data_IF_759523069260
#
_entry.id   IF_759523069260
#
_cell.length_a   1.000
_cell.length_b   1.000
_cell.length_c   1.000
_cell.angle_alpha   90.00
_cell.angle_beta   90.00
_cell.angle_gamma   90.00
#
_symmetry.space_group_name_H-M   'P 1'
#
loop_
_entity.id
_entity.type
_entity.pdbx_description
1 polymer ?
#
# COMPACT_ATOMS: atom_id res chain seq x y z
N UNK A 1 11.98 -58.57 -8.99
CA UNK A 1 12.93 -58.18 -9.71
C UNK A 1 13.57 -56.67 -9.64
N UNK A 2 14.30 -56.46 -9.23
CA UNK A 2 15.38 -55.06 -9.54
C UNK A 2 15.58 -54.45 -10.58
N UNK A 3 15.88 -53.57 -10.90
CA UNK A 3 16.02 -52.93 -11.73
C UNK A 3 16.06 -51.14 -12.04
N UNK A 4 17.00 -51.27 -10.93
CA UNK A 4 17.86 -49.86 -10.85
C UNK A 4 18.59 -49.32 -11.87
N UNK A 5 18.26 -48.05 -12.88
CA UNK A 5 19.20 -47.71 -13.79
C UNK A 5 19.42 -46.70 -13.05
N UNK A 6 21.35 -46.55 -12.72
CA UNK A 6 21.92 -45.37 -12.38
C UNK A 6 22.57 -44.73 -13.84
N UNK A 7 22.31 -43.42 -14.20
CA UNK A 7 23.62 -42.89 -14.96
C UNK A 7 23.98 -41.42 -14.35
N UNK A 8 24.85 -40.96 -14.35
CA UNK A 8 25.80 -40.56 -13.84
C UNK A 8 26.31 -39.20 -14.80
N UNK A 9 25.88 -37.65 -14.31
CA UNK A 9 26.10 -36.01 -14.89
C UNK A 9 27.68 -36.10 -14.12
N UNK A 10 28.73 -36.10 -14.78
CA UNK A 10 30.12 -35.21 -14.67
C UNK A 10 29.62 -33.99 -14.83
N UNK A 11 30.01 -32.66 -13.53
CA UNK A 11 30.44 -31.32 -13.85
C UNK A 11 31.75 -31.27 -14.17
N UNK A 12 32.05 -30.37 -15.49
CA UNK A 12 33.61 -30.02 -15.64
C UNK A 12 33.61 -28.81 -14.54
N UNK A 13 35.01 -29.14 -14.11
CA UNK A 13 36.41 -28.16 -13.69
C UNK A 13 36.90 -27.47 -14.22
N UNK A 14 37.43 -26.29 -14.90
CA UNK A 14 38.98 -26.22 -14.90
C UNK A 14 38.48 -24.10 -15.42
N UNK A 15 39.17 -23.77 -14.63
CA UNK A 15 40.33 -22.92 -14.64
C UNK A 15 40.72 -22.20 -15.44
N UNK A 16 40.45 -20.46 -15.70
CA UNK A 16 41.41 -19.27 -15.18
C UNK A 16 41.91 -18.77 -16.15
N UNK A 17 42.12 -17.75 -16.05
CA UNK A 17 43.27 -16.53 -16.37
C UNK A 17 43.14 -15.15 -15.64
N UNK A 18 43.89 -14.92 -15.00
CA UNK A 18 44.65 -13.94 -14.29
C UNK A 18 44.78 -12.51 -14.61
N UNK A 19 44.32 -11.30 -14.56
CA UNK A 19 45.39 -10.33 -14.45
C UNK A 19 44.63 -8.81 -13.68
N UNK A 20 44.62 -8.22 -13.03
CA UNK A 20 45.67 -7.58 -11.83
C UNK A 20 45.32 -6.29 -11.28
N UNK A 21 45.43 -6.29 -9.91
CA UNK A 21 45.28 -5.00 -9.24
C UNK A 21 45.28 -5.07 -7.74
N UNK A 22 46.29 -4.79 -7.30
CA UNK A 22 46.56 -4.68 -5.89
C UNK A 22 45.57 -3.91 -5.16
N UNK A 23 45.38 -4.17 -3.76
CA UNK A 23 44.75 -3.87 -2.66
C UNK A 23 45.06 -4.95 -1.27
N UNK A 24 45.81 -4.91 -0.56
CA UNK A 24 45.96 -5.47 0.21
C UNK A 24 45.29 -5.10 1.59
N UNK A 25 44.73 -5.54 2.34
CA UNK A 25 43.87 -5.38 3.42
C UNK A 25 44.12 -6.70 4.10
N UNK A 26 44.67 -6.82 5.17
CA UNK A 26 44.97 -8.44 6.21
C UNK A 26 43.84 -7.80 6.93
N UNK A 27 42.80 -9.36 6.75
CA UNK A 27 41.66 -9.84 7.59
C UNK A 27 42.59 -10.89 8.61
N UNK A 28 42.70 -10.51 10.02
CA UNK A 28 42.68 -12.06 11.02
C UNK A 28 41.38 -12.15 11.07
N UNK A 29 41.54 -13.75 10.80
CA UNK A 29 40.02 -14.58 11.59
C UNK A 29 40.56 -14.89 12.34
N UNK A 30 40.05 -14.93 13.79
CA UNK A 30 39.32 -15.37 14.84
C UNK A 30 38.35 -16.38 14.70
N UNK A 31 39.27 -17.82 14.85
CA UNK A 31 38.04 -19.06 15.12
C UNK A 31 37.73 -19.01 16.66
N UNK A 32 36.48 -19.15 17.01
CA UNK A 32 35.63 -19.31 17.75
C UNK A 32 34.56 -20.50 17.63
N UNK A 33 35.17 -21.75 18.06
CA UNK A 33 34.23 -23.12 17.84
C UNK A 33 33.52 -23.31 19.12
N UNK A 34 32.20 -23.16 19.62
CA UNK A 34 31.39 -23.32 20.61
C UNK A 34 30.11 -23.77 20.36
N UNK A 35 30.11 -25.46 20.26
CA UNK A 35 28.30 -26.10 20.47
C UNK A 35 27.96 -26.02 22.10
N UNK A 36 26.61 -25.78 21.52
CA UNK A 36 25.98 -26.08 23.02
C UNK A 36 24.91 -24.99 22.81
N UNK A 37 23.55 -25.77 23.32
CA UNK A 37 21.98 -25.39 23.46
C UNK A 37 21.42 -25.75 24.70
N UNK A 38 20.78 -25.45 25.29
CA UNK A 38 19.66 -24.06 25.22
C UNK A 38 18.89 -23.54 26.38
N UNK A 39 18.82 -22.59 26.38
CA UNK A 39 17.79 -21.71 27.49
C UNK A 39 18.07 -20.79 29.07
N UNK A 40 17.43 -19.61 28.42
CA UNK A 40 16.95 -18.80 29.53
C UNK A 40 17.89 -18.14 30.67
N UNK A 41 17.66 -16.89 30.63
CA UNK A 41 16.63 -15.85 30.72
C UNK A 41 17.52 -14.37 30.45
N UNK A 42 16.16 -12.99 30.61
CA UNK A 42 16.89 -11.78 30.53
C UNK A 42 17.34 -10.69 30.66
N UNK A 43 17.48 -10.26 30.03
CA UNK A 43 18.04 -8.65 30.86
C UNK A 43 18.41 -7.51 29.62
N UNK A 44 17.59 -6.64 29.21
CA UNK A 44 18.37 -5.58 29.07
C UNK A 44 19.90 -4.84 28.69
N UNK A 45 19.56 -3.93 26.98
CA UNK A 45 21.07 -3.03 26.92
C UNK A 45 20.18 -2.29 26.06
N UNK A 46 20.00 -0.95 26.00
CA UNK A 46 19.91 0.45 25.86
C UNK A 46 21.47 0.50 25.17
N UNK A 47 21.87 1.38 24.21
CA UNK A 47 23.36 1.64 23.73
C UNK A 47 23.36 2.50 22.08
N UNK A 48 22.71 3.72 22.26
CA UNK A 48 23.76 4.91 21.31
C UNK A 48 23.70 5.97 21.32
N UNK A 49 24.99 6.72 22.24
CA UNK A 49 25.01 8.09 22.38
C UNK A 49 26.24 7.83 21.90
N UNK A 50 26.53 9.09 21.20
CA UNK A 50 27.96 9.52 21.05
C UNK A 50 28.07 10.83 20.03
N UNK A 51 27.84 12.15 20.95
CA UNK A 51 29.04 12.68 20.99
C UNK A 51 29.85 13.27 19.61
N UNK A 52 29.52 14.18 19.36
CA UNK A 52 30.56 15.27 18.27
C UNK A 52 30.59 16.38 19.39
N UNK A 53 31.79 16.29 20.03
CA UNK A 53 32.44 18.19 20.33
C UNK A 53 33.92 18.16 19.65
N UNK A 54 34.21 19.68 19.62
CA UNK A 54 35.14 20.50 18.86
C UNK A 54 34.93 20.69 17.48
N UNK A 55 35.44 21.96 17.07
CA UNK A 55 36.40 22.89 18.01
C UNK A 55 36.11 24.23 17.78
N UNK A 56 35.72 25.11 18.96
CA UNK A 56 36.12 26.45 18.78
C UNK A 56 37.44 26.82 17.98
N UNK A 57 37.69 28.14 17.44
CA UNK A 57 38.82 29.10 17.28
C UNK A 57 38.18 30.51 17.45
N UNK A 58 39.13 31.05 18.28
CA UNK A 58 39.19 32.18 18.61
C UNK A 58 40.02 33.18 17.90
N UNK A 59 40.00 34.34 17.52
CA UNK A 59 40.55 35.85 17.52
C UNK A 59 41.70 36.08 16.98
N UNK A 60 42.09 37.39 16.42
CA UNK A 60 41.46 38.88 16.60
C UNK A 60 41.28 39.53 15.88
N UNK A 61 41.03 40.87 15.83
CA UNK A 61 40.36 42.08 15.88
C UNK A 61 41.34 42.91 14.83
N UNK A 62 40.94 43.89 13.96
CA UNK A 62 41.24 45.05 13.75
C UNK A 62 40.13 46.08 13.81
N UNK A 63 40.55 47.72 14.41
CA UNK A 63 39.94 48.31 14.70
C UNK A 63 39.66 49.85 13.71
N UNK A 64 37.97 50.53 14.21
CA UNK A 64 38.19 51.64 13.76
C UNK A 64 37.20 52.02 12.56
N UNK A 65 36.19 53.07 13.20
CA UNK A 65 35.44 54.10 13.37
C UNK A 65 35.46 55.07 11.66
N UNK A 66 34.40 55.82 11.58
CA UNK A 66 33.05 56.34 12.75
C UNK A 66 32.49 57.55 11.85
N UNK A 67 31.08 58.24 12.53
CA UNK A 67 30.52 59.04 12.07
C UNK A 67 29.16 59.18 11.48
N UNK A 68 27.99 58.63 12.36
CA UNK A 68 27.24 59.77 12.73
C UNK A 68 26.06 61.11 11.67
N UNK A 69 25.21 60.57 11.45
CA UNK A 69 24.66 61.83 11.60
C UNK A 69 22.51 60.76 11.86
N UNK A 70 22.45 61.71 13.03
CA UNK A 70 20.93 61.83 12.96
C UNK A 70 20.12 63.35 12.54
N UNK A 71 19.39 63.49 12.13
CA UNK A 71 18.36 64.48 12.30
C UNK A 71 16.89 64.25 12.12
N UNK A 72 16.08 64.66 13.06
CA UNK A 72 14.82 64.54 13.38
C UNK A 72 13.88 65.56 12.42
N UNK A 73 12.74 65.27 12.04
CA UNK A 73 11.24 65.77 12.09
C UNK A 73 10.36 67.11 11.31
N UNK A 74 9.70 66.78 10.61
CA UNK A 74 8.41 67.88 10.78
C UNK A 74 7.35 66.68 9.78
N UNK A 75 6.28 66.74 11.04
CA UNK A 75 4.88 66.75 10.40
C UNK A 75 4.29 68.43 10.09
N UNK A 76 3.76 68.08 9.15
CA UNK A 76 2.28 68.95 8.77
C UNK A 76 1.53 68.57 7.99
N UNK A 77 0.08 68.50 8.76
CA UNK A 77 -1.18 68.08 8.51
C UNK A 77 -1.75 68.81 7.48
N UNK A 78 -2.76 68.36 6.54
CA UNK A 78 -3.45 68.31 5.93
C UNK A 78 -4.08 68.35 4.98
N UNK A 79 -5.37 68.18 4.33
CA UNK A 79 -6.51 68.33 3.35
C UNK A 79 -6.01 68.02 1.87
N UNK A 80 -6.31 66.42 1.37
CA UNK A 80 -7.87 66.65 0.40
C UNK A 80 -8.19 65.44 -0.42
N UNK A 81 -9.18 64.58 -0.50
CA UNK A 81 -10.13 63.94 -1.32
C UNK A 81 -9.66 62.79 -1.77
N UNK A 82 -10.56 61.45 -1.31
CA UNK A 82 -11.02 60.94 -1.98
C UNK A 82 -10.40 60.49 -2.89
N UNK A 83 -9.60 59.77 -3.20
CA UNK A 83 -8.99 58.40 -4.11
C UNK A 83 -9.48 57.09 -4.09
N UNK A 84 -10.65 56.35 -4.27
CA UNK A 84 -10.77 54.64 -3.87
C UNK A 84 -9.79 53.87 -4.09
N UNK A 85 -8.88 53.30 -3.21
CA UNK A 85 -8.24 53.01 -3.66
C UNK A 85 -8.49 51.28 -2.35
N UNK A 86 -9.27 50.38 -2.44
CA UNK A 86 -9.06 49.30 -1.63
C UNK A 86 -8.06 49.06 -1.11
N UNK A 87 -7.76 49.32 0.40
CA UNK A 87 -5.88 48.25 0.97
C UNK A 87 -6.21 47.12 0.53
N UNK A 88 -5.54 46.55 -0.44
CA UNK A 88 -5.20 45.13 -0.88
C UNK A 88 -5.14 44.68 0.71
N UNK A 89 -6.05 44.44 1.80
CA UNK A 89 -5.59 43.42 2.60
C UNK A 89 -5.81 42.23 1.94
N UNK A 90 -4.79 41.22 1.82
CA UNK A 90 -4.34 40.73 1.95
C UNK A 90 -5.34 39.84 2.77
N UNK A 91 -6.47 39.35 2.64
CA UNK A 91 -7.28 38.04 3.30
C UNK A 91 -6.35 36.89 3.27
N UNK A 92 -5.59 36.96 4.26
CA UNK A 92 -5.01 35.60 4.38
C UNK A 92 -6.53 34.64 4.71
N UNK A 93 -7.60 34.38 4.00
CA UNK A 93 -7.89 33.17 3.48
C UNK A 93 -7.27 32.19 4.44
N UNK A 94 -7.88 32.15 5.87
CA UNK A 94 -7.21 31.03 6.86
C UNK A 94 -6.89 29.74 5.59
N UNK A 95 -5.60 29.32 5.68
CA UNK A 95 -5.49 27.86 4.77
C UNK A 95 -6.75 27.19 5.12
N UNK A 96 -7.50 27.05 4.22
CA UNK A 96 -8.29 25.59 4.25
C UNK A 96 -8.06 24.97 4.99
N UNK A 97 -7.97 23.99 5.85
CA UNK A 97 -6.94 23.64 6.79
C UNK A 97 -6.91 21.95 5.91
N UNK A 98 -5.71 21.59 5.81
CA UNK A 98 -5.27 20.07 5.22
C UNK A 98 -6.36 19.45 5.23
N UNK A 99 -6.99 18.51 4.09
CA UNK A 99 -7.42 17.81 4.40
C UNK A 99 -7.39 16.73 5.18
N UNK A 100 -6.24 16.18 5.09
CA UNK A 100 -5.78 14.93 5.88
C UNK A 100 -5.80 15.23 7.56
N UNK A 101 -5.26 16.52 7.85
CA UNK A 101 -5.80 17.23 9.21
C UNK A 101 -7.48 16.98 9.31
N UNK A 102 -7.95 17.16 8.85
CA UNK A 102 -9.55 17.34 8.75
C UNK A 102 -9.78 15.87 8.39
N UNK A 103 -9.68 15.07 7.65
CA UNK A 103 -9.30 13.40 8.19
C UNK A 103 -9.39 12.49 9.33
N UNK A 104 -8.12 13.17 9.50
CA UNK A 104 -7.63 12.56 11.04
C UNK A 104 -8.40 12.90 11.82
N UNK A 105 -9.01 13.79 12.35
CA UNK A 105 -10.15 14.98 13.27
C UNK A 105 -11.22 14.31 13.03
N UNK A 106 -11.87 13.60 11.72
CA UNK A 106 -12.99 13.13 11.88
C UNK A 106 -12.95 11.36 12.19
N UNK A 107 -12.01 10.95 11.67
CA UNK A 107 -11.24 9.52 12.33
C UNK A 107 -11.02 9.42 13.81
N UNK A 108 -10.93 10.23 14.26
CA UNK A 108 -10.88 10.25 15.54
C UNK A 108 -11.79 10.34 16.72
N UNK A 109 -12.98 11.49 16.23
CA UNK A 109 -13.57 12.09 16.80
C UNK A 109 -14.67 10.96 17.24
N UNK A 110 -15.34 11.46 18.48
CA UNK A 110 -16.48 9.81 19.08
C UNK A 110 -15.62 8.34 19.65
N UNK A 111 -14.09 8.48 18.33
CA UNK A 111 -13.63 7.07 18.62
C UNK A 111 -12.90 6.99 20.44
N UNK A 112 -13.17 5.74 21.11
CA UNK A 112 -12.44 5.34 22.43
C UNK A 112 -11.49 4.44 22.09
N UNK A 113 -10.36 4.93 21.43
CA UNK A 113 -9.22 4.23 21.12
C UNK A 113 -7.74 5.06 21.93
N UNK A 114 -7.04 4.13 22.50
CA UNK A 114 -6.08 4.72 23.63
C UNK A 114 -4.76 4.92 22.85
N UNK A 115 -4.88 5.01 21.23
CA UNK A 115 -3.87 5.38 20.25
C UNK A 115 -4.74 6.45 19.66
N UNK A 116 -3.22 7.46 19.51
CA UNK A 116 -3.97 8.78 18.49
C UNK A 116 -3.14 8.85 17.58
N UNK A 117 -1.65 8.29 17.07
CA UNK A 117 -0.63 8.46 15.87
C UNK A 117 -0.78 6.78 15.59
N UNK A 118 -0.32 6.94 14.21
CA UNK A 118 0.26 5.30 13.41
C UNK A 118 1.02 4.77 14.30
N UNK A 119 2.37 5.14 14.97
CA UNK A 119 2.97 4.61 15.82
C UNK A 119 2.48 4.37 16.99
N UNK A 120 1.49 5.02 17.94
CA UNK A 120 1.35 4.52 18.64
C UNK A 120 0.18 3.43 18.62
N UNK A 121 -0.48 3.20 17.47
CA UNK A 121 -1.44 2.10 17.30
C UNK A 121 -1.26 0.91 17.02
N UNK A 122 0.21 0.84 15.86
CA UNK A 122 1.11 -0.21 15.36
C UNK A 122 1.69 -0.77 17.03
N UNK A 123 2.06 0.44 17.94
CA UNK A 123 2.86 -0.53 18.72
C UNK A 123 1.63 -0.98 19.99
N UNK A 124 0.64 -0.52 20.57
CA UNK A 124 -0.80 -0.88 21.09
C UNK A 124 -1.35 -2.90 20.29
N UNK A 125 -1.10 -2.51 19.15
CA UNK A 125 -1.93 -3.03 18.41
C UNK A 125 -0.82 -4.35 18.55
N UNK A 126 0.22 -4.63 18.02
CA UNK A 126 1.19 -5.48 18.21
C UNK A 126 1.54 -6.54 19.32
N UNK A 127 1.37 -5.31 20.59
CA UNK A 127 1.77 -5.90 21.92
C UNK A 127 0.69 -6.10 21.96
N UNK A 128 -1.06 -5.95 22.05
CA UNK A 128 -2.22 -6.78 22.27
C UNK A 128 -2.36 -8.26 21.14
N UNK A 129 -1.90 -8.18 20.10
CA UNK A 129 -2.11 -9.26 19.62
C UNK A 129 -0.51 -10.07 20.00
N UNK A 130 0.51 -10.17 20.44
CA UNK A 130 1.50 -10.91 21.37
C UNK A 130 0.99 -11.64 22.97
N UNK A 131 0.10 -10.66 23.15
CA UNK A 131 -0.35 -10.70 24.72
C UNK A 131 -2.00 -11.73 24.15
N UNK A 132 -2.13 -12.39 22.95
CA UNK A 132 -3.66 -13.14 22.67
C UNK A 132 -4.65 -12.54 22.72
N UNK A 133 -4.85 -11.01 22.23
CA UNK A 133 -6.08 -9.84 22.57
C UNK A 133 -6.46 -9.62 21.40
N UNK A 134 -6.76 -10.77 20.77
CA UNK A 134 -6.63 -10.74 18.68
C UNK A 134 -7.96 -9.48 18.77
N UNK A 135 -9.08 -9.62 19.20
CA UNK A 135 -10.13 -8.53 19.09
C UNK A 135 -9.56 -7.11 19.41
N UNK A 136 -8.68 -6.87 20.14
CA UNK A 136 -8.28 -5.40 20.69
C UNK A 136 -7.20 -5.20 19.54
N UNK A 137 -6.32 -6.34 19.28
CA UNK A 137 -5.25 -5.98 18.24
C UNK A 137 -5.86 -5.63 16.73
N UNK A 138 -7.13 -6.36 16.60
CA UNK A 138 -7.98 -5.90 15.07
C UNK A 138 -8.11 -4.45 14.86
N UNK A 139 -8.90 -4.00 16.45
CA UNK A 139 -9.04 -2.43 16.22
C UNK A 139 -7.97 -1.77 15.96
N UNK A 140 -7.03 -1.91 17.01
CA UNK A 140 -5.64 -1.69 16.73
C UNK A 140 -5.35 -1.19 15.89
N UNK A 141 -4.92 -2.01 14.93
CA UNK A 141 -4.11 -2.09 13.39
C UNK A 141 -5.03 -1.34 12.68
N UNK A 142 -6.33 -1.87 12.65
CA UNK A 142 -7.09 -1.26 11.69
C UNK A 142 -7.07 0.56 11.68
N UNK A 143 -7.26 0.79 13.35
CA UNK A 143 -7.14 2.17 13.44
C UNK A 143 -5.19 2.55 13.02
N UNK A 144 -4.46 1.85 12.99
CA UNK A 144 -2.96 1.95 12.36
C UNK A 144 -3.25 2.30 10.75
N UNK A 145 -4.21 1.29 10.13
CA UNK A 145 -3.77 2.06 8.96
C UNK A 145 -4.72 2.77 8.70
N UNK A 146 -5.58 3.47 9.07
CA UNK A 146 -6.68 4.42 8.74
C UNK A 146 -5.76 5.89 9.05
N UNK A 147 -4.97 5.84 9.88
CA UNK A 147 -3.92 7.19 10.22
C UNK A 147 -2.63 6.60 9.52
N UNK A 148 -2.25 6.10 9.04
CA UNK A 148 -1.23 5.94 7.86
C UNK A 148 -1.38 6.64 6.45
N UNK A 149 -2.90 5.96 6.07
CA UNK A 149 -3.49 6.90 5.29
C UNK A 149 -3.88 8.44 5.07
N UNK A 150 -3.64 8.89 6.23
CA UNK A 150 -3.96 10.12 6.50
C UNK A 150 -2.83 10.57 6.60
N UNK A 151 -1.55 10.21 6.94
CA UNK A 151 -0.31 10.55 6.88
C UNK A 151 0.48 10.17 5.66
N UNK A 152 -0.13 9.60 4.62
CA UNK A 152 0.13 9.55 3.08
C UNK A 152 -0.85 10.50 2.58
N UNK A 153 -2.14 10.83 3.04
CA UNK A 153 -2.43 12.58 2.13
C UNK A 153 -1.87 13.88 2.25
N UNK A 154 -1.57 14.05 3.81
CA UNK A 154 -0.44 14.87 4.05
C UNK A 154 0.62 14.89 3.57
N UNK A 155 1.16 13.78 3.25
CA UNK A 155 2.56 13.67 2.55
C UNK A 155 2.22 14.27 1.16
N UNK A 156 1.30 13.72 0.63
CA UNK A 156 1.12 14.30 -0.89
C UNK A 156 0.51 15.95 -0.90
N UNK A 157 -0.27 15.76 0.24
CA UNK A 157 -0.76 17.33 -0.35
C UNK A 157 0.89 18.77 0.20
N UNK A 158 1.59 17.91 1.05
CA UNK A 158 3.01 18.82 1.49
C UNK A 158 4.08 18.98 0.62
N UNK A 159 4.08 18.14 -0.54
CA UNK A 159 4.80 17.44 -1.83
C UNK A 159 6.03 17.27 -1.49
N UNK A 160 6.27 16.58 -0.31
CA UNK A 160 7.37 15.98 0.26
C UNK A 160 8.32 14.75 0.05
N UNK A 161 8.71 14.53 -0.61
CA UNK A 161 9.00 13.28 -1.08
C UNK A 161 9.80 12.07 -0.05
N UNK A 162 10.57 12.69 0.61
CA UNK A 162 10.85 12.08 1.94
C UNK A 162 9.57 11.65 2.74
N UNK A 163 8.36 12.82 2.95
CA UNK A 163 7.30 11.94 3.75
C UNK A 163 6.58 11.08 3.36
N UNK A 164 6.30 11.49 1.41
CA UNK A 164 5.75 10.61 0.82
C UNK A 164 6.37 8.86 1.29
N UNK A 165 7.41 8.81 1.19
CA UNK A 165 8.14 7.70 1.40
C UNK A 165 8.25 7.19 2.49
N UNK A 166 8.03 7.36 3.61
CA UNK A 166 7.83 6.91 4.76
C UNK A 166 6.26 7.07 5.27
N UNK A 167 5.45 7.84 4.30
CA UNK A 167 4.20 7.49 4.46
C UNK A 167 3.57 6.39 3.65
N UNK A 168 4.29 5.89 2.68
CA UNK A 168 4.11 4.42 1.78
C UNK A 168 4.61 2.83 2.57
N UNK A 169 5.79 3.26 3.89
CA UNK A 169 6.35 2.52 4.24
C UNK A 169 4.99 2.26 5.61
N UNK A 170 4.64 3.05 6.17
CA UNK A 170 3.64 2.58 6.97
C UNK A 170 2.37 2.03 6.08
N UNK A 171 1.79 3.34 5.70
CA UNK A 171 0.68 1.86 5.03
C UNK A 171 0.94 0.46 4.78
N UNK A 172 2.38 -0.10 4.01
CA UNK A 172 2.52 -1.36 3.69
C UNK A 172 2.89 -1.96 5.11
N UNK A 173 3.27 -1.42 6.28
CA UNK A 173 3.67 -2.17 7.32
C UNK A 173 2.06 -2.51 7.79
N UNK A 174 1.02 -1.48 7.81
CA UNK A 174 -0.07 -1.53 8.25
C UNK A 174 -0.79 -2.98 7.73
N UNK A 175 -0.54 -3.12 6.26
CA UNK A 175 -0.83 -4.29 5.63
C UNK A 175 -0.24 -5.23 6.65
N UNK A 176 0.98 -5.37 6.87
CA UNK A 176 1.74 -6.60 7.26
C UNK A 176 1.12 -7.00 8.95
N UNK A 177 0.33 -5.90 9.58
CA UNK A 177 0.37 -6.18 10.65
C UNK A 177 -1.43 -6.30 10.90
N UNK A 178 -2.02 -6.37 9.56
CA UNK A 178 -3.21 -6.80 9.56
C UNK A 178 -3.16 -8.19 9.31
N UNK A 179 -2.59 -8.43 8.36
CA UNK A 179 -1.79 -10.21 7.90
C UNK A 179 -1.42 -10.53 9.29
N UNK A 180 -0.75 -10.34 9.94
CA UNK A 180 -0.41 -10.75 11.27
C UNK A 180 -1.41 -11.27 12.61
N UNK A 181 -2.65 -10.17 12.05
CA UNK A 181 -3.70 -10.43 12.65
C UNK A 181 -4.39 -11.90 12.31
N UNK A 182 -4.82 -11.63 10.95
CA UNK A 182 -5.53 -13.05 10.12
C UNK A 182 -4.54 -14.12 10.42
N UNK A 183 -3.14 -14.18 10.28
CA UNK A 183 -2.98 -15.64 10.89
C UNK A 183 -2.89 -15.70 12.31
N UNK A 184 -3.31 -14.91 13.62
CA UNK A 184 -3.85 -15.59 14.79
C UNK A 184 -5.07 -15.72 14.57
N UNK A 185 -6.15 -15.31 13.59
CA UNK A 185 -7.78 -15.73 13.48
C UNK A 185 -7.39 -16.81 13.25
N UNK A 186 -6.66 -17.35 12.27
CA UNK A 186 -6.69 -18.96 11.63
C UNK A 186 -6.80 -18.54 9.90
N UNK A 187 -7.35 -17.09 9.47
CA UNK A 187 -7.45 -16.95 8.06
C UNK A 187 -6.21 -16.75 7.14
N UNK A 188 -5.46 -17.88 6.96
CA UNK A 188 -4.40 -17.71 6.09
C UNK A 188 -4.56 -16.85 4.58
N UNK A 189 -5.72 -17.41 4.45
CA UNK A 189 -5.73 -16.80 2.88
C UNK A 189 -6.07 -15.19 2.67
N UNK A 190 -6.90 -14.89 4.04
CA UNK A 190 -6.70 -13.61 3.88
C UNK A 190 -5.14 -12.89 4.77
N UNK A 191 -4.49 -13.72 5.45
CA UNK A 191 -3.53 -13.17 5.40
C UNK A 191 -2.37 -13.08 4.54
N UNK A 192 -2.88 -14.27 3.69
CA UNK A 192 -1.36 -13.80 2.35
C UNK A 192 -2.47 -12.74 1.73
N UNK A 193 -3.51 -12.41 1.46
CA UNK A 193 -4.10 -11.39 0.53
C UNK A 193 -3.65 -9.82 1.26
N UNK A 194 -2.93 -9.37 2.53
CA UNK A 194 -2.82 -8.39 3.46
C UNK A 194 -1.24 -8.69 2.83
N UNK A 195 -0.29 -9.61 3.00
CA UNK A 195 1.48 -9.97 2.68
C UNK A 195 0.68 -9.50 1.02
N UNK A 196 0.43 -10.06 0.36
CA UNK A 196 0.70 -10.10 -0.84
C UNK A 196 0.24 -8.31 -1.69
N UNK A 197 -0.37 -8.01 -0.84
CA UNK A 197 -1.23 -6.43 -1.10
C UNK A 197 -0.07 -5.23 -0.54
N UNK A 198 0.53 -5.90 0.71
CA UNK A 198 2.30 -5.33 1.14
C UNK A 198 3.40 -5.27 -0.28
N UNK A 199 3.62 -6.48 -0.60
CA UNK A 199 4.49 -6.51 -1.57
C UNK A 199 4.17 -5.85 -2.85
N UNK A 200 2.66 -6.01 -3.58
CA UNK A 200 2.55 -5.28 -4.74
C UNK A 200 2.72 -3.87 -4.75
N UNK A 201 2.64 -3.29 -3.41
CA UNK A 201 3.14 -1.72 -3.86
C UNK A 201 4.18 -1.36 -3.31
N UNK A 202 5.15 -2.65 -3.71
CA UNK A 202 6.59 -2.29 -3.52
C UNK A 202 6.98 -1.92 -4.89
N UNK A 203 6.35 -2.76 -5.90
CA UNK A 203 6.81 -2.58 -7.30
C UNK A 203 6.17 -1.29 -8.03
N UNK A 204 5.51 -0.61 -7.37
CA UNK A 204 5.25 0.48 -7.75
C UNK A 204 6.50 1.97 -7.28
N UNK A 205 7.25 1.08 -6.46
CA UNK A 205 8.43 2.32 -6.12
C UNK A 205 9.27 1.02 -5.84
N UNK A 206 10.40 0.76 -6.53
CA UNK A 206 10.84 -0.52 -6.57
C UNK A 206 12.10 0.69 -6.33
N UNK A 207 12.58 1.72 -5.80
CA UNK A 207 13.74 1.96 -5.27
C UNK A 207 13.63 3.16 -3.80
N UNK A 208 12.46 3.29 -3.45
CA UNK A 208 12.15 3.69 -1.79
C UNK A 208 12.27 2.60 -0.60
N UNK A 209 13.64 2.71 -0.33
CA UNK A 209 14.39 2.06 0.63
C UNK A 209 13.43 1.90 2.04
N UNK A 210 12.50 3.44 2.41
CA UNK A 210 11.52 3.08 3.51
C UNK A 210 10.63 1.75 3.18
N UNK A 211 10.13 1.50 2.08
CA UNK A 211 8.85 1.29 1.74
C UNK A 211 9.45 -0.75 1.77
N UNK A 212 10.80 -0.72 1.19
CA UNK A 212 11.43 -1.75 0.83
C UNK A 212 11.25 -2.68 2.14
N UNK A 213 11.64 -1.74 3.39
CA UNK A 213 12.04 -2.66 4.61
C UNK A 213 10.49 -3.07 4.88
N UNK A 214 9.10 -2.58 4.58
CA UNK A 214 8.07 -3.17 5.10
C UNK A 214 7.64 -4.52 4.02
N UNK A 215 7.99 -3.78 2.20
CA UNK A 215 8.33 -5.12 1.64
C UNK A 215 9.17 -6.63 2.04
N UNK A 216 10.15 -6.22 2.36
CA UNK A 216 10.79 -7.42 2.97
C UNK A 216 10.10 -7.96 4.29
N UNK A 217 9.44 -7.41 4.86
CA UNK A 217 8.85 -8.34 6.33
C UNK A 217 7.84 -9.08 5.78
N UNK A 218 7.00 -8.29 4.60
CA UNK A 218 5.77 -8.99 4.39
C UNK A 218 5.65 -10.10 3.38
N UNK A 219 7.13 -10.18 2.32
CA UNK A 219 7.75 -11.38 1.89
C UNK A 219 8.29 -12.40 3.18
N UNK A 220 8.60 -11.95 3.90
CA UNK A 220 8.98 -12.61 5.72
C UNK A 220 7.80 -13.96 5.89
N UNK A 221 7.08 -12.97 5.83
CA UNK A 221 5.49 -13.27 6.29
C UNK A 221 4.93 -14.18 5.79
N UNK A 222 5.04 -13.78 4.35
CA UNK A 222 4.31 -14.67 3.07
C UNK A 222 5.26 -16.28 3.06
N UNK A 223 5.97 -15.93 2.98
CA UNK A 223 6.66 -17.29 2.91
C UNK A 223 6.90 -17.86 3.94
N UNK A 224 6.40 -17.56 5.16
CA UNK A 224 6.09 -18.32 6.33
C UNK A 224 5.04 -19.27 6.46
N UNK A 225 3.92 -19.22 5.31
CA UNK A 225 2.64 -19.43 5.52
C UNK A 225 2.09 -19.61 3.89
N UNK A 226 3.20 -19.59 3.07
CA UNK A 226 3.18 -19.72 1.36
C UNK A 226 2.37 -21.41 1.02
N UNK A 227 2.71 -22.08 1.82
CA UNK A 227 2.33 -23.69 1.22
C UNK A 227 1.21 -24.11 2.35
N UNK A 228 0.64 -23.11 2.94
CA UNK A 228 -0.43 -23.81 4.56
C UNK A 228 -2.06 -23.43 3.74
N UNK A 229 -2.85 -24.23 3.66
CA UNK A 229 -3.98 -24.44 3.09
C UNK A 229 -4.38 -23.62 2.02
N UNK A 230 -3.55 -23.85 1.12
CA UNK A 230 -3.66 -22.99 -0.62
C UNK A 230 -4.86 -23.04 -0.90
N UNK A 231 -5.75 -22.46 -1.13
CA UNK A 231 -6.70 -22.50 -2.19
C UNK A 231 -6.51 -22.49 -3.38
N UNK A 232 -6.66 -23.40 -4.21
CA UNK A 232 -6.68 -23.73 -5.78
C UNK A 232 -7.72 -23.62 -6.82
N UNK A 233 -7.23 -22.24 -7.72
CA UNK A 233 -9.32 -22.15 -8.03
C UNK A 233 -9.99 -21.89 -7.25
N UNK A 234 -11.32 -21.44 -8.14
CA UNK A 234 -12.30 -21.05 -7.49
C UNK A 234 -13.02 -22.07 -6.77
N UNK A 235 -13.58 -21.82 -5.34
CA UNK A 235 -13.87 -22.93 -4.16
C UNK A 235 -15.39 -23.56 -4.69
N UNK A 236 -16.17 -24.41 -4.53
CA UNK A 236 -17.57 -24.85 -4.37
C UNK A 236 -18.46 -23.77 -3.99
N UNK A 237 -17.70 -23.43 -2.96
CA UNK A 237 -19.04 -22.17 -2.62
C UNK A 237 -18.88 -20.68 -3.10
N UNK A 238 -18.02 -20.22 -4.04
CA UNK A 238 -17.40 -19.16 -4.09
C UNK A 238 -16.42 -18.67 -3.90
N UNK A 239 -15.89 -17.80 -4.48
CA UNK A 239 -14.87 -16.92 -4.26
C UNK A 239 -14.90 -15.07 -3.71
N UNK A 240 -14.27 -14.55 -2.85
CA UNK A 240 -13.83 -13.67 -2.86
C UNK A 240 -12.59 -12.64 -3.06
N UNK A 241 -12.83 -12.27 -4.04
CA UNK A 241 -10.90 -11.42 -4.15
C UNK A 241 -11.40 -10.22 -4.36
N UNK A 242 -10.12 -9.46 -3.42
CA UNK A 242 -10.19 -8.08 -3.17
C UNK A 242 -8.79 -7.18 -3.29
N UNK A 243 -9.17 -6.16 -3.68
CA UNK A 243 -7.82 -5.21 -4.00
C UNK A 243 -8.19 -4.33 -2.71
N UNK A 244 -7.06 -4.21 -2.36
CA UNK A 244 -6.62 -3.12 -1.29
C UNK A 244 -6.73 -1.33 -1.62
N UNK A 245 -7.38 -0.46 -1.39
CA UNK A 245 -7.34 0.21 -1.95
C UNK A 245 -6.73 1.62 -0.68
N UNK A 246 -7.28 2.72 -0.91
CA UNK A 246 -6.65 3.50 0.34
C UNK A 246 -8.04 3.92 1.13
N UNK A 247 -7.75 4.77 2.19
CA UNK A 247 -8.75 5.21 3.61
C UNK A 247 -9.72 3.50 3.99
N UNK A 248 -9.29 2.46 4.10
CA UNK A 248 -9.26 1.11 4.51
C UNK A 248 -10.30 0.39 3.71
N UNK A 249 -10.75 0.80 2.28
CA UNK A 249 -11.62 0.49 1.44
C UNK A 249 -11.24 -0.57 0.36
N UNK A 250 -11.59 -0.95 0.21
CA UNK A 250 -11.22 -2.50 -1.10
C UNK A 250 -12.33 -2.72 -2.42
N UNK A 251 -12.11 -2.48 -3.31
CA UNK A 251 -12.45 -3.11 -4.67
C UNK A 251 -12.68 -4.91 -4.28
N UNK A 252 -13.62 -5.66 -4.54
CA UNK A 252 -14.09 -6.64 -4.22
C UNK A 252 -15.04 -6.82 -5.76
N UNK A 253 -14.21 -8.04 -6.09
CA UNK A 253 -15.12 -9.33 -6.82
C UNK A 253 -15.09 -10.75 -6.41
N UNK A 254 -16.91 -10.81 -6.44
CA UNK A 254 -17.42 -12.03 -5.68
C UNK A 254 -17.75 -13.38 -6.99
N UNK A 255 -16.73 -13.84 -6.76
CA UNK A 255 -17.39 -15.03 -8.28
C UNK A 255 -17.79 -16.45 -7.41
N UNK A 256 -19.14 -16.69 -7.93
CA UNK A 256 -19.87 -17.72 -7.46
C UNK A 256 -20.34 -18.69 -8.23
N UNK A 257 -20.19 -20.15 -8.08
CA UNK A 257 -20.62 -21.21 -9.35
C UNK A 257 -22.36 -20.83 -9.56
N UNK A 258 -23.18 -21.36 -10.54
CA UNK A 258 -24.42 -21.19 -11.11
C UNK A 258 -24.79 -22.45 -11.08
N UNK A 259 -25.99 -22.63 -9.93
CA UNK A 259 -26.47 -23.69 -9.63
C UNK A 259 -27.20 -24.39 -10.96
N UNK A 260 -26.76 -25.44 -11.35
CA UNK A 260 -27.63 -26.06 -12.81
C UNK A 260 -26.90 -25.90 -13.84
N UNK A 261 -25.66 -24.59 -13.93
CA UNK A 261 -24.69 -24.70 -14.88
C UNK A 261 -23.28 -25.00 -14.71
N UNK A 262 -22.62 -26.15 -15.04
CA UNK A 262 -21.87 -26.42 -15.51
C UNK A 262 -20.97 -25.78 -15.62
N UNK A 263 -19.69 -25.04 -15.11
CA UNK A 263 -18.57 -24.33 -15.08
C UNK A 263 -18.87 -22.96 -15.45
N UNK A 264 -20.09 -22.67 -15.05
CA UNK A 264 -20.66 -21.34 -15.44
C UNK A 264 -20.39 -20.68 -13.80
N UNK A 265 -19.68 -19.36 -13.83
CA UNK A 265 -20.30 -18.89 -13.12
C UNK A 265 -20.65 -17.48 -12.87
N UNK A 266 -21.26 -16.89 -11.75
CA UNK A 266 -21.36 -15.37 -11.95
C UNK A 266 -20.54 -14.46 -11.50
N UNK A 267 -20.54 -13.69 -11.88
CA UNK A 267 -19.01 -12.47 -11.04
C UNK A 267 -20.24 -11.28 -10.79
N UNK A 268 -19.75 -10.75 -9.49
CA UNK A 268 -20.26 -9.42 -9.03
C UNK A 268 -19.26 -8.73 -8.44
N UNK A 269 -18.88 -7.66 -9.04
CA UNK A 269 -17.93 -6.76 -8.89
C UNK A 269 -18.42 -5.60 -8.37
N UNK A 270 -17.54 -4.89 -7.14
CA UNK A 270 -17.44 -3.47 -6.30
C UNK A 270 -16.49 -2.82 -6.73
N UNK A 271 -16.64 -1.72 -7.03
CA UNK A 271 -15.35 -0.59 -7.47
C UNK A 271 -15.48 0.16 -6.96
N UNK A 272 -14.61 0.69 -6.31
CA UNK A 272 -14.62 2.19 -5.42
C UNK A 272 -13.23 3.04 -5.48
N UNK A 273 -13.90 3.97 -5.83
CA UNK A 273 -12.27 5.32 -5.87
C UNK A 273 -12.58 6.07 -4.47
N UNK A 274 -12.31 5.57 -3.64
CA UNK A 274 -12.48 6.30 -2.22
C UNK A 274 -11.60 7.74 -2.12
N UNK A 275 -12.20 9.31 -1.50
CA UNK A 275 -11.56 10.45 -1.85
C UNK A 275 -11.93 10.60 -0.34
N UNK A 276 -11.87 12.24 0.01
CA UNK A 276 -12.24 12.65 1.11
C UNK A 276 -12.80 14.68 0.71
N UNK A 277 -13.93 14.20 0.86
CA UNK A 277 -14.71 15.65 0.79
C UNK A 277 -13.77 16.65 1.27
N UNK A 278 -14.14 18.08 1.21
CA UNK A 278 -13.81 19.50 1.58
C UNK A 278 -13.98 19.80 3.13
N UNK A 279 -14.82 18.81 3.53
CA UNK A 279 -14.85 18.95 5.06
C UNK A 279 -14.43 17.89 5.75
N UNK A 280 -13.33 17.20 4.84
CA UNK A 280 -12.81 15.95 5.80
C UNK A 280 -13.67 15.07 5.63
N UNK A 281 -15.07 14.52 5.31
CA UNK A 281 -15.71 13.23 5.51
C UNK A 281 -14.86 12.36 4.18
N UNK A 282 -15.06 11.05 4.78
CA UNK A 282 -14.52 9.90 3.72
C UNK A 282 -16.17 10.13 2.71
N UNK A 283 -15.76 9.62 1.32
CA UNK A 283 -16.26 9.80 0.32
C UNK A 283 -15.63 8.63 -0.89
N UNK A 284 -16.65 8.45 -1.69
CA UNK A 284 -16.63 7.28 -3.11
C UNK A 284 -17.16 7.83 -3.53
N UNK A 285 -16.47 7.66 -5.21
CA UNK A 285 -17.15 7.35 -7.13
C UNK A 285 -16.95 5.84 -6.83
N UNK A 286 -18.29 5.23 -7.17
CA UNK A 286 -18.46 3.74 -7.35
C UNK A 286 -18.53 3.38 -8.48
N UNK A 287 -18.23 1.97 -8.81
CA UNK A 287 -18.94 1.35 -10.00
C UNK A 287 -19.09 -0.03 -9.87
N UNK A 288 -20.33 -0.81 -10.18
CA UNK A 288 -20.45 -2.24 -10.00
C UNK A 288 -20.78 -3.10 -11.61
N UNK A 289 -20.72 -3.92 -11.42
CA UNK A 289 -20.95 -5.76 -12.94
C UNK A 289 -21.09 -6.60 -12.12
N UNK A 290 -22.01 -7.01 -12.93
CA UNK A 290 -22.43 -8.48 -12.57
C UNK A 290 -22.76 -9.15 -14.33
N UNK A 291 -22.37 -10.27 -13.69
CA UNK A 291 -21.96 -11.33 -15.42
C UNK A 291 -21.83 -12.57 -14.98
N UNK A 292 -22.61 -13.26 -15.93
CA UNK A 292 -22.22 -15.06 -16.03
C UNK A 292 -21.15 -15.02 -16.84
N UNK A 293 -20.27 -15.84 -16.67
CA UNK A 293 -19.19 -16.20 -17.29
C UNK A 293 -18.88 -18.09 -17.56
N UNK A 294 -17.48 -17.57 -18.01
CA UNK A 294 -17.14 -19.53 -18.41
C UNK A 294 -15.30 -18.56 -18.61
N UNK A 295 -14.54 -19.38 -17.01
CA UNK A 295 -12.87 -19.68 -17.52
C UNK A 295 -12.62 -20.13 -18.22
N UNK A 296 -12.53 -19.88 -19.71
CA UNK A 296 -11.74 -20.89 -20.75
C UNK A 296 -10.20 -20.87 -20.32
N UNK A 297 -9.91 -21.34 -19.75
CA UNK A 297 -7.45 -21.42 -19.91
C UNK A 297 -7.59 -20.12 -18.60
N UNK A 298 -8.31 -20.35 -17.41
CA UNK A 298 -8.12 -19.54 -16.20
C UNK A 298 -8.80 -18.26 -16.37
N UNK A 299 -9.14 -17.54 -17.92
CA UNK A 299 -9.75 -16.23 -18.67
C UNK A 299 -11.19 -16.61 -18.42
N UNK A 300 -11.47 -15.62 -18.46
CA UNK A 300 -12.97 -14.73 -18.04
C UNK A 300 -12.73 -13.67 -19.15
N UNK A 301 -14.07 -13.23 -19.99
CA UNK A 301 -14.07 -11.79 -21.25
C UNK A 301 -15.16 -11.67 -20.97
N UNK A 302 -15.29 -9.96 -20.21
CA UNK A 302 -17.31 -9.48 -20.25
C UNK A 302 -16.83 -8.27 -20.98
N UNK A 303 -17.41 -8.63 -22.16
CA UNK A 303 -17.71 -7.47 -23.00
C UNK A 303 -18.91 -5.85 -22.65
N UNK A 304 -18.55 -4.85 -22.31
CA UNK A 304 -19.71 -4.06 -21.35
C UNK A 304 -20.33 -3.49 -23.00
N UNK A 305 -21.75 -3.84 -22.98
CA UNK A 305 -23.08 -3.21 -23.86
C UNK A 305 -23.71 -1.52 -23.18
N UNK A 306 -23.75 -0.96 -23.80
CA UNK A 306 -25.12 0.19 -23.43
C UNK A 306 -26.01 -0.43 -22.82
N UNK A 307 -26.48 -1.66 -23.06
CA UNK A 307 -27.93 -2.24 -22.71
C UNK A 307 -27.81 -2.52 -21.03
N UNK A 308 -28.35 -0.74 -20.62
CA UNK A 308 -28.25 -0.91 -19.05
C UNK A 308 -29.33 -1.30 -18.38
N UNK A 309 -29.35 -2.54 -18.45
CA UNK A 309 -30.39 -3.49 -17.83
C UNK A 309 -29.96 -3.59 -16.40
N UNK A 310 -30.84 -3.61 -15.30
CA UNK A 310 -30.13 -4.36 -14.14
C UNK A 310 -29.48 -5.61 -14.29
N UNK A 311 -30.37 -6.59 -15.38
CA UNK A 311 -29.62 -8.28 -15.17
C UNK A 311 -28.37 -8.36 -15.50
N UNK A 312 -27.69 -9.37 -15.02
CA UNK A 312 -26.36 -9.83 -15.31
C UNK A 312 -26.09 -9.92 -16.60
N UNK A 313 -24.87 -9.54 -17.44
CA UNK A 313 -24.45 -10.01 -18.98
C UNK A 313 -24.51 -11.12 -18.95
N UNK A 314 -24.94 -11.87 -19.96
CA UNK A 314 -24.10 -13.35 -20.29
C UNK A 314 -22.84 -12.78 -20.82
N UNK A 315 -21.86 -13.56 -20.54
CA UNK A 315 -20.12 -13.21 -21.12
C UNK A 315 -19.70 -14.99 -20.98
N UNK A 316 -20.72 -15.70 -21.42
CA UNK A 316 -20.19 -17.03 -21.44
C UNK A 316 -19.72 -17.44 -22.50
N UNK A 317 -19.75 -16.99 -23.72
CA UNK A 317 -19.07 -16.91 -25.04
C UNK A 317 -17.23 -16.98 -24.91
N UNK A 318 -16.36 -17.50 -25.78
CA UNK A 318 -15.29 -17.43 -25.72
C UNK A 318 -15.09 -16.07 -26.23
N UNK A 319 -14.12 -15.55 -26.06
CA UNK A 319 -13.54 -14.15 -26.61
C UNK A 319 -12.10 -14.71 -26.81
N UNK A 320 -11.89 -14.70 -28.30
CA UNK A 320 -10.20 -15.38 -28.73
C UNK A 320 -9.58 -13.80 -29.12
N UNK A 321 -10.40 -12.93 -29.63
CA UNK A 321 -9.80 -11.87 -30.54
C UNK A 321 -10.04 -10.62 -29.51
N UNK A 322 -9.08 -10.08 -29.02
CA UNK A 322 -9.11 -8.67 -28.61
C UNK A 322 -8.86 -7.58 -29.17
N UNK A 323 -8.88 -7.84 -30.49
CA UNK A 323 -8.81 -6.71 -31.65
C UNK A 323 -9.61 -5.41 -31.55
N UNK A 324 -10.93 -6.39 -31.31
CA UNK A 324 -12.01 -5.26 -31.51
C UNK A 324 -12.14 -4.48 -30.50
N UNK A 325 -11.64 -4.73 -29.66
CA UNK A 325 -11.40 -3.80 -28.07
C UNK A 325 -9.55 -3.18 -28.09
N UNK A 326 -9.34 -3.30 -28.17
CA UNK A 326 -7.55 -2.60 -28.40
C UNK A 326 -7.94 -1.05 -28.61
N UNK A 327 -7.44 -0.51 -27.54
CA UNK A 327 -7.18 1.19 -27.75
C UNK A 327 -8.56 1.85 -28.41
N UNK A 328 -10.28 1.18 -28.05
CA UNK A 328 -11.17 1.81 -28.98
C UNK A 328 -11.45 2.39 -27.21
N UNK A 329 -12.12 3.87 -28.40
CA UNK A 329 -12.57 4.87 -27.03
C UNK A 329 -14.22 4.24 -27.20
N UNK A 330 -14.68 3.62 -28.06
CA UNK A 330 -16.40 3.39 -28.00
C UNK A 330 -16.84 1.78 -27.62
N UNK A 331 -15.71 1.28 -26.79
CA UNK A 331 -15.92 0.16 -25.86
C UNK A 331 -15.12 -0.42 -24.77
N UNK A 332 -15.71 -1.15 -24.11
CA UNK A 332 -15.30 -1.82 -23.18
C UNK A 332 -15.26 -3.27 -23.08
N UNK A 333 -14.23 -3.87 -22.85
CA UNK A 333 -13.91 -5.46 -22.65
C UNK A 333 -12.95 -5.33 -20.99
N UNK A 334 -13.75 -6.28 -19.79
CA UNK A 334 -13.10 -6.31 -18.62
C UNK A 334 -12.50 -8.10 -18.90
N UNK A 335 -11.48 -8.00 -18.76
CA UNK A 335 -10.53 -9.70 -19.08
C UNK A 335 -10.28 -9.73 -16.82
N UNK A 336 -10.87 -11.07 -16.53
CA UNK A 336 -10.55 -11.79 -15.35
C UNK A 336 -9.58 -12.96 -15.63
N UNK A 337 -8.82 -12.70 -14.89
CA UNK A 337 -7.59 -14.08 -15.11
C UNK A 337 -7.20 -14.68 -13.91
N UNK A 338 -7.58 -15.95 -13.54
CA UNK A 338 -6.84 -16.83 -12.63
C UNK A 338 -5.56 -16.60 -12.80
N UNK A 339 -4.61 -15.82 -12.78
CA UNK A 339 -3.06 -16.14 -12.57
C UNK A 339 -2.48 -16.63 -12.12
N UNK A 340 -2.90 -17.00 -11.25
CA UNK A 340 -2.12 -17.81 -9.67
C UNK A 340 -2.88 -18.33 -8.83
N UNK A 341 -2.47 -19.27 -7.99
CA UNK A 341 -3.82 -19.95 -6.56
C UNK A 341 -3.92 -18.88 -5.83
N UNK A 342 -5.30 -17.94 -5.62
CA UNK A 342 -5.44 -17.11 -4.94
C UNK A 342 -5.38 -15.95 -5.57
N UNK A 343 -4.91 -15.64 -6.72
CA UNK A 343 -4.81 -14.69 -7.51
C UNK A 343 -5.85 -14.55 -8.62
N UNK A 344 -6.18 -12.99 -8.60
CA UNK A 344 -7.22 -13.00 -9.74
C UNK A 344 -6.91 -11.49 -10.53
N UNK A 345 -6.16 -11.43 -11.56
CA UNK A 345 -5.74 -10.14 -12.45
C UNK A 345 -6.79 -10.05 -13.06
N UNK A 346 -7.62 -8.41 -12.75
CA UNK A 346 -8.61 -7.88 -14.04
C UNK A 346 -7.68 -6.87 -14.31
N UNK A 347 -7.83 -6.55 -15.97
CA UNK A 347 -7.27 -5.97 -17.15
C UNK A 347 -8.87 -5.26 -17.81
N UNK A 348 -8.66 -4.03 -18.17
CA UNK A 348 -9.71 -3.32 -18.69
C UNK A 348 -9.08 -3.22 -20.45
N UNK A 349 -9.80 -3.64 -21.39
CA UNK A 349 -9.65 -3.62 -22.82
C UNK A 349 -10.67 -2.07 -23.19
N UNK A 350 -9.91 -1.49 -23.91
CA UNK A 350 -10.76 -0.09 -24.35
C UNK A 350 -11.05 1.10 -23.74
N UNK A 351 -12.00 1.81 -23.47
CA UNK A 351 -12.16 2.81 -22.41
C UNK A 351 -12.60 2.53 -21.36
N UNK A 352 -11.99 3.07 -20.76
CA UNK A 352 -12.39 2.96 -19.02
C UNK A 352 -13.67 3.60 -18.71
N UNK A 353 -13.83 4.79 -19.47
CA UNK A 353 -14.65 5.71 -19.62
C UNK A 353 -16.72 4.75 -19.70
N UNK A 354 -16.50 4.10 -21.28
CA UNK A 354 -17.07 3.07 -21.52
C UNK A 354 -17.22 1.84 -20.84
N UNK A 355 -17.03 2.30 -19.59
CA UNK A 355 -17.19 0.32 -18.96
C UNK A 355 -18.61 0.71 -17.71
N UNK A 356 -18.92 2.15 -17.82
CA UNK A 356 -19.85 2.21 -17.29
C UNK A 356 -19.56 2.90 -16.01
N UNK A 357 -18.06 2.94 -15.12
CA UNK A 357 -17.65 3.10 -14.04
C UNK A 357 -17.97 4.29 -13.66
N UNK A 358 -18.06 5.00 -12.32
CA UNK A 358 -18.02 6.33 -12.20
C UNK A 358 -16.67 6.70 -12.33
N UNK A 359 -16.39 8.10 -11.70
CA UNK A 359 -14.99 9.30 -12.16
C UNK A 359 -14.14 8.40 -11.60
N UNK A 360 -12.56 8.05 -11.81
CA UNK A 360 -11.69 7.26 -11.35
C UNK A 360 -12.09 6.56 -10.99
N UNK A 361 -12.87 5.55 -11.20
CA UNK A 361 -13.01 4.33 -10.66
C UNK A 361 -12.72 3.45 -11.88
N UNK A 362 -11.47 2.03 -11.54
CA UNK A 362 -11.12 1.31 -12.69
C UNK A 362 -11.37 0.11 -11.45
N UNK A 363 -11.76 -0.88 -12.58
CA UNK A 363 -11.59 -2.36 -11.91
C UNK A 363 -10.53 -3.34 -12.47
N UNK A 364 -9.14 -2.40 -12.91
CA UNK A 364 -8.08 -2.72 -12.75
C UNK A 364 -7.17 -3.14 -11.76
N UNK A 365 -6.11 -4.25 -11.58
CA UNK A 365 -5.56 -5.22 -10.96
C UNK A 365 -5.20 -6.03 -10.37
N UNK A 366 -4.27 -6.40 -9.50
CA UNK A 366 -4.33 -7.74 -9.01
C UNK A 366 -5.52 -7.53 -7.64
N UNK A 367 -6.04 -8.79 -7.41
CA UNK A 367 -6.80 -9.19 -6.17
C UNK A 367 -6.86 -10.51 -5.75
N UNK A 368 -6.67 -10.57 -4.69
CA UNK A 368 -6.59 -11.54 -3.64
C UNK A 368 -7.57 -12.04 -3.01
N UNK A 369 -7.80 -13.53 -3.09
CA UNK A 369 -8.62 -14.30 -2.37
C UNK A 369 -8.71 -14.18 -0.78
N UNK A 370 -9.94 -13.60 -0.34
CA UNK A 370 -10.11 -13.64 1.43
C UNK A 370 -11.60 -14.02 1.45
N UNK A 371 -11.31 -14.68 2.77
CA UNK A 371 -12.01 -16.05 3.12
C UNK A 371 -13.40 -15.48 4.10
N UNK A 372 -14.42 -14.56 3.78
CA UNK A 372 -15.29 -14.39 5.09
C UNK A 372 -15.16 -12.69 4.92
N UNK A 373 -15.64 -11.75 5.55
CA UNK A 373 -16.22 -10.85 6.06
C UNK A 373 -17.19 -10.84 7.45
#
# INVERSE_FOLDING_TARGET
>A
MLGVAAESYSWPLALAACKGSRNRRFSVSITASVRGNPRQTCGAYGFLKRVFETRRCHHPLFLMNVKTAVTAAAVVVSAAMAGLMPALVAAQTEAAGSRADLYRHNLLTGKDVPCRTNASCAALGVAALEAGRVKEAQTLVAMEAALAEATAMQAEEGNSPKATSSARARVAMALVHQGDVQVRLGALPDARAYYRTAVSRGNDYPNDALLGRAVAAARQRLEAIAGKAVVNGVPPNGARFASYMFFGAWNSIEVKPVKGRRDVYRIDGDFVYPTVSADGQPSANMGSLSAYVRFYEGVARVPMSDDGGDAPLDATAKITNLAPYDKRRDKCLIEFKLSAPETLDVETHGSPTECGFGFNVTADGRYYLMTGS
#
